data_IF_069899914281
#
_entry.id   IF_069899914281
#
_cell.length_a   1.000
_cell.length_b   1.000
_cell.length_c   1.000
_cell.angle_alpha   90.00
_cell.angle_beta   90.00
_cell.angle_gamma   90.00
#
_symmetry.space_group_name_H-M   'P 1'
#
loop_
_entity.id
_entity.type
_entity.pdbx_description
1 polymer ?
#
# COMPACT_ATOMS: atom_id res chain seq x y z
N UNK A 1 -33.04 -36.64 -0.43
CA UNK A 1 -31.94 -35.75 0.76
C UNK A 1 -30.59 -35.21 -0.20
N UNK A 2 -30.42 -36.17 -0.88
CA UNK A 2 -29.05 -35.48 -2.00
C UNK A 2 -29.19 -33.96 -2.68
N UNK A 3 -30.30 -34.09 -3.35
CA UNK A 3 -31.00 -33.12 -4.13
C UNK A 3 -31.25 -31.49 -3.14
N UNK A 4 -32.07 -31.83 -1.91
CA UNK A 4 -31.56 -30.80 -0.88
C UNK A 4 -30.51 -30.07 -0.49
N UNK A 5 -29.51 -31.02 -0.16
CA UNK A 5 -28.45 -30.40 0.12
C UNK A 5 -27.82 -29.45 -0.97
N UNK A 6 -27.46 -30.26 -2.62
CA UNK A 6 -27.54 -28.82 -3.62
C UNK A 6 -27.93 -27.84 -3.39
N UNK A 7 -29.21 -28.10 -3.32
CA UNK A 7 -30.08 -26.55 -3.64
C UNK A 7 -29.74 -25.89 -2.37
N UNK A 8 -29.41 -26.20 -1.27
CA UNK A 8 -29.34 -25.43 0.12
C UNK A 8 -27.70 -24.90 0.03
N UNK A 9 -26.64 -25.82 -0.26
CA UNK A 9 -25.65 -25.12 -0.71
C UNK A 9 -25.23 -24.38 -2.14
N UNK A 10 -26.30 -24.48 -2.72
CA UNK A 10 -26.39 -23.43 -3.82
C UNK A 10 -27.18 -21.84 -3.82
N UNK A 11 -27.90 -21.80 -2.19
CA UNK A 11 -28.75 -20.73 -1.89
C UNK A 11 -27.52 -20.12 -0.94
N UNK A 12 -26.87 -20.92 0.09
CA UNK A 12 -25.79 -20.54 0.79
C UNK A 12 -24.81 -19.96 -0.06
N UNK A 13 -24.16 -20.35 -0.82
CA UNK A 13 -23.16 -20.16 -2.05
C UNK A 13 -23.54 -18.77 -2.66
N UNK A 14 -24.77 -18.57 -2.87
CA UNK A 14 -25.18 -17.35 -3.48
C UNK A 14 -25.88 -16.42 -2.13
N UNK A 15 -25.90 -16.41 -1.13
CA UNK A 15 -25.39 -15.81 -0.20
C UNK A 15 -24.45 -15.38 0.40
N UNK A 16 -23.65 -16.17 0.20
CA UNK A 16 -21.97 -15.75 0.48
C UNK A 16 -21.48 -14.75 -0.22
N UNK A 17 -22.07 -14.92 -1.44
CA UNK A 17 -21.24 -14.21 -2.84
C UNK A 17 -21.98 -12.76 -2.84
N UNK A 18 -23.57 -13.05 -2.25
CA UNK A 18 -23.88 -11.04 -2.12
C UNK A 18 -23.39 -10.31 -1.28
N UNK A 19 -22.97 -11.03 0.30
CA UNK A 19 -22.34 -10.42 0.82
C UNK A 19 -21.17 -10.00 0.53
N UNK A 20 -20.86 -8.31 0.95
CA UNK A 20 -20.14 -7.70 1.16
C UNK A 20 -18.63 -7.89 1.75
N UNK A 21 -18.00 -9.16 1.57
CA UNK A 21 -16.96 -9.66 2.58
C UNK A 21 -15.80 -9.32 1.58
N UNK A 22 -14.53 -9.44 2.31
CA UNK A 22 -13.35 -9.67 1.38
C UNK A 22 -13.15 -10.53 0.63
N UNK A 23 -13.42 -11.84 0.24
CA UNK A 23 -13.60 -12.70 -0.24
C UNK A 23 -14.34 -12.92 -2.07
N UNK A 24 -15.24 -11.84 -1.28
CA UNK A 24 -16.61 -11.73 -2.82
C UNK A 24 -15.96 -10.29 -3.43
N UNK A 25 -15.36 -9.12 -2.49
CA UNK A 25 -14.38 -8.12 -3.24
C UNK A 25 -13.14 -8.93 -4.32
N UNK A 26 -12.33 -9.51 -3.53
CA UNK A 26 -11.21 -10.36 -4.55
C UNK A 26 -11.95 -11.16 -5.08
N UNK A 27 -12.92 -11.98 -5.59
CA UNK A 27 -13.31 -12.82 -6.50
C UNK A 27 -13.67 -12.26 -7.96
N UNK A 28 -14.70 -10.86 -7.32
CA UNK A 28 -14.77 -10.27 -8.56
C UNK A 28 -13.74 -9.14 -9.08
N UNK A 29 -12.84 -8.19 -7.96
CA UNK A 29 -12.51 -7.41 -8.51
C UNK A 29 -10.53 -7.94 -8.53
N UNK A 30 -10.22 -8.89 -8.14
CA UNK A 30 -8.31 -10.01 -8.36
C UNK A 30 -7.89 -8.83 -7.64
N UNK A 31 -6.70 -9.34 -7.72
CA UNK A 31 -5.69 -8.62 -6.91
C UNK A 31 -5.37 -7.40 -7.01
N UNK A 32 -4.16 -6.51 -6.29
CA UNK A 32 -4.42 -5.09 -6.47
C UNK A 32 -4.08 -5.03 -8.27
N UNK A 33 -4.73 -3.62 -8.46
CA UNK A 33 -3.80 -3.17 -10.05
C UNK A 33 -4.35 -1.42 -9.82
N UNK A 34 -3.70 -0.67 -10.94
CA UNK A 34 -3.17 0.41 -11.33
C UNK A 34 -4.35 1.57 -10.68
N UNK A 35 -5.81 1.04 -11.43
CA UNK A 35 -6.66 1.22 -11.55
C UNK A 35 -7.99 1.17 -10.46
N UNK A 36 -7.66 0.49 -9.40
CA UNK A 36 -8.39 0.05 -8.63
C UNK A 36 -8.99 1.58 -8.05
N UNK A 37 -8.29 2.82 -7.72
CA UNK A 37 -9.02 4.27 -7.69
C UNK A 37 -10.32 4.02 -8.11
N UNK A 38 -11.02 3.29 -9.08
CA UNK A 38 -12.42 3.09 -9.28
C UNK A 38 -12.83 2.48 -8.66
N UNK A 39 -12.35 1.73 -7.86
CA UNK A 39 -13.21 0.46 -6.93
C UNK A 39 -13.69 1.04 -5.76
N UNK A 40 -12.67 1.55 -5.32
CA UNK A 40 -12.42 2.42 -3.70
C UNK A 40 -13.22 3.84 -3.40
N UNK A 41 -13.95 4.42 -2.20
CA UNK A 41 -14.11 5.53 -2.31
C UNK A 41 -12.90 6.46 -2.50
N UNK A 42 -13.44 7.41 -2.74
CA UNK A 42 -12.51 8.46 -3.02
C UNK A 42 -12.80 9.41 -1.85
N UNK A 43 -11.70 10.39 -0.96
CA UNK A 43 -11.99 11.74 -0.20
C UNK A 43 -11.57 12.68 -1.25
N UNK A 44 -11.99 14.22 -1.50
CA UNK A 44 -12.20 15.21 -2.24
C UNK A 44 -11.27 15.79 -0.97
N UNK A 45 -10.19 16.49 -1.28
CA UNK A 45 -9.28 17.49 -0.73
C UNK A 45 -9.31 18.46 -1.11
N UNK A 46 -9.18 19.55 -0.80
CA UNK A 46 -9.35 21.43 -0.69
C UNK A 46 -8.01 21.07 -1.13
N UNK A 47 -7.90 21.57 -2.48
CA UNK A 47 -6.45 22.19 -3.34
C UNK A 47 -5.69 23.01 -2.76
N UNK A 48 -4.47 22.85 -2.53
CA UNK A 48 -3.47 23.89 -2.46
C UNK A 48 -3.58 24.95 -3.15
N UNK A 49 -4.11 26.12 -3.22
CA UNK A 49 -4.05 27.09 -3.71
C UNK A 49 -2.15 27.62 -4.43
N UNK A 50 -1.60 27.14 -3.90
CA UNK A 50 -0.04 27.36 -4.08
C UNK A 50 0.12 26.14 -5.09
N UNK A 51 0.33 26.26 -6.25
CA UNK A 51 0.91 25.17 -7.76
C UNK A 51 2.04 25.82 -7.71
N UNK A 52 2.64 24.52 -7.65
CA UNK A 52 4.56 24.46 -8.60
C UNK A 52 4.22 24.21 -9.98
N UNK A 53 4.08 24.95 -11.03
CA UNK A 53 4.08 24.54 -12.55
C UNK A 53 5.65 24.42 -12.95
N UNK A 54 5.92 23.30 -13.43
CA UNK A 54 7.21 22.82 -14.34
C UNK A 54 7.20 23.38 -15.45
N UNK A 55 8.69 23.98 -15.69
CA UNK A 55 9.30 24.72 -16.86
C UNK A 55 9.25 23.74 -18.29
N UNK A 56 8.78 23.64 -19.17
CA UNK A 56 8.65 22.53 -20.39
C UNK A 56 10.18 22.87 -21.30
N UNK A 57 10.66 21.81 -21.48
CA UNK A 57 11.95 22.03 -22.13
C UNK A 57 12.11 20.47 -22.91
N UNK A 58 11.20 20.38 -23.78
CA UNK A 58 11.03 18.82 -24.83
C UNK A 58 11.77 19.20 -26.04
N UNK A 59 13.39 18.42 -25.23
CA UNK A 59 14.26 18.34 -26.50
C UNK A 59 15.25 17.14 -26.28
N UNK A 60 14.55 16.02 -27.04
CA UNK A 60 15.11 14.22 -27.22
C UNK A 60 14.68 13.65 -27.56
N UNK A 61 15.26 13.58 -28.81
CA UNK A 61 15.00 12.01 -29.71
C UNK A 61 15.40 10.83 -28.70
N UNK A 62 14.50 9.89 -28.20
CA UNK A 62 15.03 8.77 -27.11
C UNK A 62 14.19 7.32 -27.95
N UNK A 63 14.38 7.26 -29.19
CA UNK A 63 13.63 5.73 -29.76
C UNK A 63 14.03 4.78 -29.31
N UNK A 64 15.40 4.68 -28.98
CA UNK A 64 15.52 3.12 -27.88
C UNK A 64 14.68 2.95 -26.69
N UNK A 65 14.97 3.76 -25.82
CA UNK A 65 14.29 4.72 -24.94
C UNK A 65 12.80 4.01 -24.89
N UNK A 66 11.97 4.77 -25.84
CA UNK A 66 10.79 4.31 -26.21
C UNK A 66 10.30 3.31 -26.34
N UNK A 67 10.81 2.41 -27.33
CA UNK A 67 11.04 0.41 -27.69
C UNK A 67 10.47 -0.07 -26.25
N UNK A 68 11.80 0.18 -25.29
CA UNK A 68 11.81 -0.10 -24.22
C UNK A 68 10.80 0.49 -23.08
N UNK A 69 10.70 1.06 -22.80
CA UNK A 69 9.53 1.49 -22.29
C UNK A 69 7.67 1.10 -22.94
N UNK A 70 7.74 0.74 -23.72
CA UNK A 70 6.27 0.54 -24.34
C UNK A 70 6.42 -1.03 -24.28
N UNK A 71 7.53 -2.06 -24.60
CA UNK A 71 7.79 -3.07 -23.73
C UNK A 71 7.37 -3.30 -22.28
N UNK A 72 8.20 -3.18 -21.25
CA UNK A 72 7.81 -3.36 -20.50
C UNK A 72 6.37 -2.45 -19.49
N UNK A 73 5.54 -2.56 -20.13
CA UNK A 73 4.24 -1.82 -20.35
C UNK A 73 3.75 -0.80 -19.16
N UNK A 74 4.64 0.20 -19.74
CA UNK A 74 4.75 2.00 -19.23
C UNK A 74 3.54 2.14 -19.61
N UNK A 75 2.97 3.07 -18.45
CA UNK A 75 1.90 3.93 -18.68
C UNK A 75 2.24 5.26 -18.51
N UNK A 76 2.81 6.01 -17.57
CA UNK A 76 3.72 6.89 -18.01
C UNK A 76 5.50 7.53 -17.37
N UNK A 77 6.02 8.42 -18.17
CA UNK A 77 7.29 8.17 -17.81
C UNK A 77 7.59 9.87 -18.13
N UNK A 78 7.98 10.32 -17.18
CA UNK A 78 8.56 11.73 -16.62
C UNK A 78 9.87 12.30 -16.03
N UNK A 79 10.80 12.85 -16.94
CA UNK A 79 12.30 13.06 -16.55
C UNK A 79 12.12 14.55 -16.22
N UNK A 80 12.59 15.47 -14.65
CA UNK A 80 12.68 15.72 -14.42
C UNK A 80 14.08 16.63 -14.20
N UNK A 81 14.27 17.84 -14.19
CA UNK A 81 15.80 18.60 -13.89
C UNK A 81 15.29 19.82 -13.14
N UNK A 82 15.78 19.98 -12.04
CA UNK A 82 15.89 21.50 -11.63
C UNK A 82 14.37 21.94 -11.61
N UNK A 83 13.57 22.93 -11.95
CA UNK A 83 12.45 23.19 -12.31
C UNK A 83 11.79 22.91 -13.72
N UNK A 84 12.52 21.92 -14.35
CA UNK A 84 11.81 21.59 -15.93
C UNK A 84 11.72 20.36 -16.09
N UNK A 85 10.74 19.91 -16.78
CA UNK A 85 10.32 18.73 -17.48
C UNK A 85 10.74 18.44 -18.71
N UNK A 86 11.83 17.60 -19.08
CA UNK A 86 12.71 17.36 -20.23
C UNK A 86 12.11 16.72 -21.01
N UNK A 87 11.58 15.48 -20.25
CA UNK A 87 11.20 14.82 -21.34
C UNK A 87 9.50 14.03 -20.26
N UNK A 88 8.72 14.12 -21.26
CA UNK A 88 7.40 13.08 -21.15
C UNK A 88 6.63 12.35 -22.00
N UNK A 89 6.34 11.50 -21.69
CA UNK A 89 5.56 10.40 -22.76
C UNK A 89 4.62 9.33 -21.76
N UNK A 90 3.54 9.57 -22.21
CA UNK A 90 2.15 8.79 -21.88
C UNK A 90 2.01 7.27 -23.04
N UNK A 91 1.18 6.39 -22.23
CA UNK A 91 1.81 5.05 -23.12
C UNK A 91 -0.15 4.54 -23.24
N UNK A 92 -0.37 3.97 -23.89
CA UNK A 92 -1.96 3.07 -23.70
C UNK A 92 -2.82 4.05 -23.07
N UNK A 93 -3.26 4.66 -23.77
CA UNK A 93 -4.28 6.12 -23.72
C UNK A 93 -4.10 6.92 -22.25
N UNK A 94 -3.44 6.79 -21.78
CA UNK A 94 -2.48 7.41 -20.48
C UNK A 94 -2.74 8.85 -20.91
N UNK A 95 -2.78 9.58 -20.09
CA UNK A 95 -2.50 11.19 -20.40
C UNK A 95 -2.07 12.23 -18.82
N UNK A 96 -1.63 13.37 -19.35
CA UNK A 96 -1.45 13.67 -17.68
C UNK A 96 -2.65 14.01 -16.79
N UNK A 97 -3.64 14.18 -16.93
CA UNK A 97 -4.87 14.43 -15.83
C UNK A 97 -5.16 12.56 -15.53
N UNK A 98 -4.62 11.33 -15.77
CA UNK A 98 -4.91 10.12 -15.77
C UNK A 98 -4.75 9.92 -13.91
N UNK A 99 -4.89 9.07 -13.24
CA UNK A 99 -5.07 8.65 -11.97
C UNK A 99 -4.43 6.73 -11.91
N UNK A 100 -3.20 6.83 -11.33
CA UNK A 100 -2.18 5.89 -10.95
C UNK A 100 -2.37 5.42 -9.67
N UNK A 101 -2.81 3.97 -9.25
CA UNK A 101 -2.07 3.42 -8.07
C UNK A 101 -0.41 3.75 -8.16
N UNK A 102 0.06 4.26 -7.31
CA UNK A 102 1.86 3.99 -7.47
C UNK A 102 2.03 3.01 -6.13
N UNK A 103 1.39 2.55 -5.54
CA UNK A 103 1.64 1.38 -4.64
C UNK A 103 2.56 1.98 -3.55
N UNK A 104 3.83 0.86 -3.38
CA UNK A 104 4.57 1.14 -2.56
C UNK A 104 5.52 2.12 -2.34
N UNK A 105 5.80 3.27 -3.64
CA UNK A 105 5.77 4.48 -3.38
C UNK A 105 5.41 5.35 -2.25
N UNK A 106 4.04 5.44 -1.93
CA UNK A 106 3.33 5.98 -1.11
C UNK A 106 4.11 5.80 0.35
N UNK A 107 5.15 4.77 0.49
CA UNK A 107 5.49 4.58 1.82
C UNK A 107 6.72 5.78 1.89
N UNK A 108 6.92 5.68 0.84
CA UNK A 108 8.15 7.32 0.94
C UNK A 108 7.60 8.93 1.52
N UNK A 109 6.26 8.72 0.68
CA UNK A 109 5.25 9.89 1.17
C UNK A 109 5.02 10.05 2.87
N UNK A 110 4.74 8.51 3.29
CA UNK A 110 4.47 8.58 4.73
C UNK A 110 5.59 8.53 5.82
N UNK A 111 7.07 7.81 5.14
CA UNK A 111 8.54 8.72 6.05
C UNK A 111 8.21 10.16 5.89
N UNK A 112 7.97 10.91 4.82
CA UNK A 112 8.63 11.79 4.36
C UNK A 112 7.37 13.03 5.85
N UNK A 113 6.08 12.37 5.73
CA UNK A 113 5.05 12.70 6.91
C UNK A 113 5.67 12.56 8.13
N UNK A 114 6.17 11.73 8.25
CA UNK A 114 6.82 11.55 9.93
C UNK A 114 7.69 11.84 10.12
N UNK A 115 8.74 12.39 9.09
CA UNK A 115 10.02 13.51 9.06
C UNK A 115 9.40 14.92 9.44
N UNK A 116 7.90 15.04 8.83
CA UNK A 116 7.64 16.81 9.16
C UNK A 116 6.95 16.49 10.50
N UNK A 117 6.26 15.02 11.10
CA UNK A 117 5.71 15.47 12.61
C UNK A 117 6.88 15.21 13.52
N UNK A 118 7.97 14.50 13.41
CA UNK A 118 9.13 15.05 14.00
C UNK A 118 9.57 16.41 14.24
N UNK A 119 9.87 17.25 13.10
CA UNK A 119 9.88 18.62 13.25
C UNK A 119 9.20 19.63 13.91
N UNK A 120 7.93 19.46 13.08
CA UNK A 120 6.62 19.86 13.74
C UNK A 120 6.51 19.80 15.48
N UNK A 121 6.98 18.64 16.15
CA UNK A 121 7.22 18.28 17.68
C UNK A 121 5.79 17.46 17.93
N UNK A 122 5.59 16.94 16.86
CA UNK A 122 4.18 15.83 17.35
C UNK A 122 4.30 14.74 17.55
N UNK A 123 5.81 14.17 16.76
CA UNK A 123 6.61 13.18 17.17
C UNK A 123 8.01 13.48 17.95
N UNK A 124 8.32 13.46 19.00
CA UNK A 124 9.47 13.95 20.25
C UNK A 124 10.68 13.15 19.43
N UNK A 125 10.81 11.97 19.07
CA UNK A 125 11.52 11.08 18.72
C UNK A 125 11.48 9.74 18.10
N UNK A 126 11.85 9.14 16.72
CA UNK A 126 11.77 8.15 16.12
C UNK A 126 11.96 6.39 16.99
N UNK A 127 12.69 6.32 18.27
CA UNK A 127 12.69 5.93 19.63
C UNK A 127 11.28 5.79 20.01
N UNK A 128 10.36 6.32 19.88
CA UNK A 128 9.28 6.35 20.56
C UNK A 128 8.37 5.23 20.85
N UNK A 129 7.89 4.42 21.17
CA UNK A 129 7.23 3.79 20.76
C UNK A 129 5.72 3.62 20.13
N UNK A 130 5.44 2.65 19.47
CA UNK A 130 4.29 3.07 18.02
C UNK A 130 3.13 3.32 19.19
N UNK A 131 2.57 2.55 20.41
CA UNK A 131 1.73 2.28 20.68
C UNK A 131 1.26 3.86 22.06
N UNK A 132 2.16 4.57 21.41
CA UNK A 132 2.01 5.92 22.08
C UNK A 132 0.94 6.67 21.11
N UNK A 133 1.21 6.11 19.96
CA UNK A 133 0.02 7.03 18.58
C UNK A 133 -0.90 5.88 18.34
N UNK A 134 -1.23 4.80 18.87
CA UNK A 134 -1.83 3.97 18.40
C UNK A 134 -2.05 2.84 19.18
N UNK A 135 -2.94 2.83 20.76
CA UNK A 135 -2.65 2.56 21.94
C UNK A 135 -3.67 1.09 22.18
N UNK A 136 -4.48 0.87 21.14
CA UNK A 136 -5.04 -0.05 21.15
C UNK A 136 -4.16 -1.27 20.19
N UNK A 137 -2.87 -1.16 19.64
CA UNK A 137 -2.07 -2.15 19.31
C UNK A 137 -1.47 -2.87 20.69
N UNK A 138 -1.72 -2.06 21.97
CA UNK A 138 -0.94 -2.20 23.14
C UNK A 138 -1.53 -3.62 23.76
N UNK A 139 -2.39 -3.47 23.85
CA UNK A 139 -4.10 -4.62 24.13
C UNK A 139 -4.23 -5.92 23.45
N UNK A 140 -3.36 -5.81 21.80
CA UNK A 140 -3.30 -6.98 21.01
C UNK A 140 -2.29 -7.83 21.11
N UNK A 141 -1.10 -7.38 21.54
CA UNK A 141 0.13 -8.21 21.98
C UNK A 141 1.48 -7.55 22.26
N UNK A 142 1.53 -7.80 23.02
CA UNK A 142 2.68 -7.13 24.15
C UNK A 142 3.82 -7.20 23.38
N UNK A 143 4.34 -7.66 22.32
CA UNK A 143 5.28 -7.24 21.30
C UNK A 143 5.21 -5.73 20.54
N UNK A 144 4.00 -5.23 20.71
CA UNK A 144 3.55 -4.16 20.11
C UNK A 144 4.26 -2.75 20.76
N UNK A 145 4.41 -3.07 22.45
CA UNK A 145 5.32 -1.92 22.96
C UNK A 145 6.45 -1.87 22.73
N UNK A 146 7.04 -2.56 22.11
CA UNK A 146 8.45 -2.78 22.03
C UNK A 146 9.23 -2.52 20.67
N UNK A 147 7.77 -1.95 19.47
CA UNK A 147 8.06 -1.53 18.24
C UNK A 147 8.25 -0.17 18.35
N UNK A 148 9.08 0.29 17.97
CA UNK A 148 9.40 2.22 18.13
C UNK A 148 8.91 2.02 16.59
N UNK A 149 8.96 3.74 16.38
CA UNK A 149 8.53 3.74 15.26
C UNK A 149 9.72 3.94 13.93
N UNK A 150 11.16 4.14 14.94
CA UNK A 150 11.91 3.67 13.65
C UNK A 150 11.89 2.15 13.02
N UNK A 151 11.58 1.37 13.85
CA UNK A 151 11.19 -0.13 13.76
C UNK A 151 10.42 -0.19 12.27
N UNK A 152 9.38 0.41 12.00
CA UNK A 152 7.82 0.63 11.25
C UNK A 152 9.06 0.93 9.87
N UNK A 153 9.55 2.88 10.13
CA UNK A 153 11.00 2.77 8.93
C UNK A 153 11.62 2.35 8.15
N UNK A 154 12.22 1.57 9.33
CA UNK A 154 13.69 0.81 8.65
C UNK A 154 12.97 -0.87 8.51
N UNK A 155 11.61 -1.21 8.36
CA UNK A 155 11.10 -2.55 7.98
C UNK A 155 11.63 -3.48 8.77
N UNK A 156 11.66 -3.59 10.33
CA UNK A 156 12.36 -4.28 11.00
C UNK A 156 11.71 -5.20 12.48
N UNK A 157 9.53 -4.88 12.16
CA UNK A 157 8.86 -5.05 13.54
C UNK A 157 8.61 -6.91 13.24
N UNK A 158 9.09 -7.77 12.32
CA UNK A 158 9.23 -8.61 12.75
C UNK A 158 7.88 -9.28 12.95
N UNK A 159 6.98 -8.64 12.05
CA UNK A 159 5.33 -9.30 11.72
C UNK A 159 5.24 -10.22 10.83
N UNK A 160 4.64 -11.28 10.98
CA UNK A 160 4.37 -12.37 10.28
C UNK A 160 3.03 -12.13 9.72
N UNK A 161 3.48 -11.35 8.50
CA UNK A 161 2.45 -10.92 7.58
C UNK A 161 2.57 -11.42 6.28
N UNK A 162 1.40 -12.10 5.47
CA UNK A 162 1.20 -12.89 4.04
C UNK A 162 1.39 -11.79 2.84
N UNK A 163 2.45 -11.41 2.51
CA UNK A 163 1.68 -10.17 1.08
C UNK A 163 2.08 -10.91 -0.11
N UNK A 164 1.66 -12.40 0.13
CA UNK A 164 1.10 -12.88 -1.27
C UNK A 164 -0.13 -12.31 -1.85
N UNK A 165 -0.41 -11.47 -2.43
CA UNK A 165 -1.59 -10.65 -2.98
C UNK A 165 -2.23 -11.80 -4.14
N UNK A 166 -1.78 -12.77 -4.18
CA UNK A 166 -2.20 -14.03 -5.31
C UNK A 166 -3.20 -14.91 -4.38
N UNK A 167 -2.73 -15.02 -3.13
CA UNK A 167 -3.74 -15.81 -2.29
C UNK A 167 -5.05 -14.60 -1.33
N UNK A 168 -6.25 -15.23 -1.62
CA UNK A 168 -7.34 -14.91 -1.19
C UNK A 168 -7.39 -14.71 -0.20
N UNK A 169 -6.79 -15.35 0.75
CA UNK A 169 -6.75 -15.60 2.44
C UNK A 169 -5.42 -14.99 2.77
N UNK A 170 -4.64 -14.54 2.48
CA UNK A 170 -3.42 -13.57 2.83
C UNK A 170 -3.92 -12.31 3.73
N UNK A 171 -3.33 -12.51 4.31
CA UNK A 171 -2.78 -11.37 5.45
C UNK A 171 -3.20 -9.47 4.81
N UNK A 172 -2.95 -9.35 3.08
CA UNK A 172 -2.35 -8.24 2.41
C UNK A 172 -4.25 -8.28 1.98
N UNK A 173 -4.38 -9.34 1.27
CA UNK A 173 -6.45 -9.56 0.75
C UNK A 173 -6.80 -8.98 1.64
N UNK A 174 -7.03 -9.84 3.31
CA UNK A 174 -7.81 -8.84 4.19
C UNK A 174 -7.03 -7.63 4.55
N UNK A 175 -5.99 -6.87 4.29
CA UNK A 175 -5.81 -5.29 4.54
C UNK A 175 -6.27 -4.19 3.53
N UNK A 176 -6.09 -4.99 2.12
CA UNK A 176 -6.19 -4.40 1.28
C UNK A 176 -8.10 -4.35 0.77
N UNK A 177 -8.85 -5.29 1.13
CA UNK A 177 -10.37 -5.48 0.95
C UNK A 177 -11.27 -5.47 2.28
N UNK A 178 -10.24 -5.58 3.46
CA UNK A 178 -11.49 -5.52 4.69
C UNK A 178 -11.51 -3.68 4.79
N UNK A 179 -12.50 -3.81 6.36
CA UNK A 179 -13.16 -2.81 6.74
C UNK A 179 -12.55 -2.12 7.51
N UNK A 180 -11.70 -2.77 8.46
CA UNK A 180 -10.58 -2.30 9.29
C UNK A 180 -9.05 -2.62 8.95
N UNK A 181 -8.36 -2.03 8.94
CA UNK A 181 -7.10 -2.41 8.59
C UNK A 181 -6.23 -2.72 10.15
N UNK A 182 -6.29 -2.19 11.05
CA UNK A 182 -6.21 -2.40 12.51
C UNK A 182 -6.60 -3.61 12.91
N UNK A 183 -7.64 -3.89 12.86
CA UNK A 183 -7.73 -5.29 13.02
C UNK A 183 -7.12 -6.95 12.45
N UNK A 184 -6.64 -6.28 11.62
CA UNK A 184 -5.57 -7.21 10.16
C UNK A 184 -4.19 -7.34 11.01
N UNK A 185 -4.01 -6.20 11.63
CA UNK A 185 -2.36 -5.81 11.82
C UNK A 185 -2.81 -6.24 13.46
N UNK A 186 -3.53 -6.42 14.78
CA UNK A 186 -3.66 -7.04 15.83
C UNK A 186 -3.25 -8.59 15.55
N UNK A 187 -3.92 -8.96 15.00
CA UNK A 187 -4.14 -10.37 14.11
C UNK A 187 -2.99 -10.99 14.51
N UNK A 188 -1.94 -10.04 13.55
CA UNK A 188 -0.68 -10.52 12.90
C UNK A 188 0.44 -11.41 14.14
N UNK A 189 0.79 -11.75 13.76
CA UNK A 189 1.38 -13.00 14.99
C UNK A 189 3.18 -12.21 14.56
N UNK A 190 3.86 -12.96 15.34
CA UNK A 190 5.18 -12.44 15.42
C UNK A 190 6.59 -13.50 15.23
N UNK A 191 7.57 -13.11 14.24
CA UNK A 191 8.90 -14.02 14.34
C UNK A 191 9.44 -13.60 15.89
N UNK A 192 9.49 -14.32 16.28
CA UNK A 192 10.29 -14.29 17.29
C UNK A 192 11.95 -13.71 17.34
N UNK A 193 12.34 -14.83 16.01
CA UNK A 193 13.96 -14.71 15.96
C UNK A 193 14.19 -13.03 15.55
N UNK A 194 13.61 -12.36 14.99
CA UNK A 194 13.36 -11.23 14.09
C UNK A 194 13.29 -10.31 15.28
N UNK A 195 12.28 -10.44 16.18
CA UNK A 195 11.82 -9.78 16.99
C UNK A 195 13.19 -9.10 18.36
N UNK A 196 13.54 -10.61 18.41
CA UNK A 196 15.17 -10.35 19.64
C UNK A 196 15.91 -9.45 18.74
N UNK A 197 16.13 -9.45 17.74
CA UNK A 197 17.57 -9.00 16.81
C UNK A 197 17.08 -7.38 16.24
N UNK A 198 15.52 -6.89 16.24
CA UNK A 198 15.56 -5.66 15.70
C UNK A 198 16.36 -4.50 15.98
N UNK A 199 16.71 -4.80 16.95
CA UNK A 199 18.02 -3.39 17.37
C UNK A 199 19.29 -3.78 16.40
N UNK A 200 19.73 -5.13 15.99
CA UNK A 200 21.30 -5.42 15.87
C UNK A 200 21.25 -5.70 14.56
N UNK A 201 20.43 -6.03 13.85
CA UNK A 201 20.36 -6.66 12.59
C UNK A 201 19.11 -5.38 11.20
N UNK A 202 19.72 -5.57 10.18
CA UNK A 202 19.29 -4.98 9.08
C UNK A 202 18.91 -6.27 8.23
N UNK A 203 17.26 -6.75 8.84
CA UNK A 203 16.67 -7.56 7.97
C UNK A 203 16.55 -6.97 6.41
N UNK A 204 17.19 -7.83 5.30
CA UNK A 204 17.68 -7.83 4.02
C UNK A 204 15.84 -8.22 3.63
N UNK A 205 14.97 -7.86 2.95
CA UNK A 205 13.82 -7.91 2.45
C UNK A 205 14.50 -9.64 1.54
N UNK A 206 13.42 -10.75 2.23
CA UNK A 206 13.43 -12.28 1.39
C UNK A 206 12.58 -11.87 0.19
N UNK A 207 13.33 -11.46 -0.93
CA UNK A 207 12.29 -11.63 -2.39
C UNK A 207 12.61 -12.65 -2.44
#
# INVERSE_FOLDING_TARGET
MKTLKHILFFFTAIFLLSACTVLTRYVKYGSEDIDDYKIFPTYQFQENPLKYTFAQNTNTQLDSLLLFLDKTSTRSFIVIRNDSVLYEKYFRNYSREDISTVFSVSKSVTSLLIGIALYEGYIKDVNEPITNYIEELAEANPYFKKLTIKHLLDMRTGLKFDEDSRKIFSSIAYLYYGKNQLDVIKSCNFNLNLIQNMNTKVFQRQF
#
